data_IF_723525682317
#
_entry.id   IF_723525682317
#
_cell.length_a   1.000
_cell.length_b   1.000
_cell.length_c   1.000
_cell.angle_alpha   90.00
_cell.angle_beta   90.00
_cell.angle_gamma   90.00
#
_symmetry.space_group_name_H-M   'P 1'
#
loop_
_entity.id
_entity.type
_entity.pdbx_description
1 polymer ?
#
# COMPACT_ATOMS: atom_id res chain seq x y z
N UNK A 1 -10.88 -1.68 -1.11
CA UNK A 1 -10.16 -2.38 0.30
C UNK A 1 -8.75 -2.05 0.03
N UNK A 2 -7.88 -1.66 -0.47
CA UNK A 2 -6.93 -1.29 -0.22
C UNK A 2 -6.63 0.17 0.20
N UNK A 3 -7.33 1.62 0.10
CA UNK A 3 -7.47 2.51 0.91
C UNK A 3 -7.78 2.42 2.41
N UNK A 4 -9.06 1.65 2.45
CA UNK A 4 -9.54 1.44 3.75
C UNK A 4 -8.13 0.59 4.43
N UNK A 5 -8.07 -0.27 4.18
CA UNK A 5 -6.81 -0.84 5.07
C UNK A 5 -5.60 0.15 5.06
N UNK A 6 -5.13 1.19 4.41
CA UNK A 6 -4.09 2.35 4.22
C UNK A 6 -4.43 3.00 5.63
N UNK A 7 -5.84 3.48 5.34
CA UNK A 7 -6.45 4.32 5.75
C UNK A 7 -6.56 4.25 7.77
N UNK A 8 -7.34 2.83 7.83
CA UNK A 8 -7.28 1.75 9.42
C UNK A 8 -5.84 1.55 9.57
N UNK A 9 -4.72 1.80 9.23
CA UNK A 9 -3.49 1.11 9.60
C UNK A 9 -3.00 2.71 10.43
N UNK A 10 -3.74 3.42 10.17
CA UNK A 10 -3.92 4.89 11.25
C UNK A 10 -2.27 6.03 10.86
N UNK A 11 -1.47 5.27 10.04
CA UNK A 11 -0.20 5.81 9.54
C UNK A 11 0.48 5.14 8.28
N UNK A 12 2.11 5.82 8.59
CA UNK A 12 2.76 5.14 7.10
C UNK A 12 2.55 3.45 7.15
N UNK A 13 2.06 2.90 5.85
CA UNK A 13 2.08 1.08 5.64
C UNK A 13 2.92 1.05 4.89
N UNK A 14 3.38 -0.29 4.72
CA UNK A 14 4.35 -0.73 3.77
C UNK A 14 3.51 -1.29 2.86
N UNK A 15 4.45 -1.85 1.52
CA UNK A 15 3.36 -2.48 0.45
C UNK A 15 3.14 -4.14 1.21
N UNK A 16 3.92 -4.76 1.86
CA UNK A 16 4.19 -5.55 2.57
C UNK A 16 2.64 -5.39 3.47
N UNK A 17 2.62 -4.58 4.29
CA UNK A 17 1.42 -4.79 5.20
C UNK A 17 0.10 -4.54 4.89
N UNK A 18 -0.02 -3.81 4.00
CA UNK A 18 -0.84 -4.18 2.84
C UNK A 18 -1.50 -5.31 2.15
N UNK A 19 -0.77 -5.73 1.85
CA UNK A 19 -0.49 -6.47 1.54
C UNK A 19 -1.11 -8.43 2.40
N UNK A 20 -0.99 -8.37 3.65
CA UNK A 20 -0.65 -9.19 4.79
C UNK A 20 -2.10 -8.74 5.37
N UNK A 21 -2.61 -7.90 5.28
CA UNK A 21 -4.01 -7.30 5.59
C UNK A 21 -4.86 -7.59 4.25
N UNK A 22 -4.50 -7.55 2.70
CA UNK A 22 -5.43 -8.44 2.28
C UNK A 22 -5.62 -10.04 1.66
N UNK A 23 -4.44 -10.49 2.25
CA UNK A 23 -4.67 -11.92 2.52
C UNK A 23 -3.27 -12.16 1.21
N UNK A 24 -2.89 -11.32 0.64
CA UNK A 24 -2.15 -11.66 -0.62
C UNK A 24 -0.76 -12.10 0.03
N UNK A 25 -0.08 -13.19 -0.63
CA UNK A 25 0.73 -13.76 -0.45
C UNK A 25 1.96 -12.90 -0.44
N UNK A 26 2.77 -12.59 0.08
CA UNK A 26 3.67 -11.13 0.48
C UNK A 26 5.51 -12.04 0.12
N UNK A 27 4.89 -13.47 0.63
CA UNK A 27 6.53 -13.76 0.64
C UNK A 27 6.78 -14.74 -1.31
N UNK A 28 5.49 -14.48 -1.98
CA UNK A 28 5.96 -14.24 -3.34
C UNK A 28 5.98 -12.88 -4.00
N UNK A 29 7.22 -12.72 -4.47
CA UNK A 29 7.27 -11.24 -5.56
C UNK A 29 6.20 -10.96 -6.25
N UNK A 30 5.86 -12.04 -7.06
CA UNK A 30 5.49 -11.96 -8.39
C UNK A 30 3.86 -11.39 -7.96
N UNK A 31 3.49 -11.83 -6.89
CA UNK A 31 2.22 -11.24 -6.06
C UNK A 31 2.06 -10.47 -5.68
N UNK A 32 3.38 -9.55 -4.87
CA UNK A 32 3.45 -8.64 -4.20
C UNK A 32 3.89 -7.37 -5.27
N UNK A 33 4.54 -7.66 -5.98
CA UNK A 33 5.16 -6.47 -7.06
C UNK A 33 3.38 -5.62 -8.14
N UNK A 34 2.73 -6.17 -8.10
CA UNK A 34 1.53 -6.05 -8.54
C UNK A 34 0.35 -5.38 -7.72
N UNK A 35 0.73 -5.78 -7.05
CA UNK A 35 0.31 -4.63 -5.34
C UNK A 35 0.77 -3.30 -5.22
N UNK A 36 2.60 -3.45 -5.05
CA UNK A 36 2.83 -2.25 -5.15
C UNK A 36 2.97 -1.44 -6.66
N UNK A 37 2.46 -1.93 -7.51
CA UNK A 37 1.75 -0.97 -8.51
C UNK A 37 0.70 -0.03 -8.78
N UNK A 38 -0.45 -1.24 -7.77
CA UNK A 38 -1.41 -0.37 -7.36
C UNK A 38 -1.37 0.51 -6.53
N UNK A 39 -0.67 0.41 -5.37
CA UNK A 39 0.23 1.21 -4.67
C UNK A 39 0.27 2.81 -5.04
N UNK A 40 1.43 2.56 -5.85
CA UNK A 40 1.95 3.51 -6.85
C UNK A 40 0.88 4.40 -7.55
N UNK A 41 -0.25 3.26 -8.06
CA UNK A 41 -0.92 4.17 -9.15
C UNK A 41 -2.25 4.92 -8.40
N UNK A 42 -2.37 4.41 -7.25
CA UNK A 42 -2.94 5.24 -6.15
C UNK A 42 -2.05 6.66 -5.61
N UNK A 43 -1.14 6.63 -5.32
CA UNK A 43 -0.16 7.66 -5.15
C UNK A 43 -0.34 8.99 -6.50
N UNK A 44 -0.23 8.64 -7.87
CA UNK A 44 -0.10 9.25 -8.61
C UNK A 44 -1.12 9.85 -9.25
N UNK A 45 -2.53 9.61 -8.49
CA UNK A 45 -4.16 9.65 -8.67
C UNK A 45 -4.08 10.50 -7.12
N UNK A 46 -3.15 10.70 -6.64
CA UNK A 46 -3.24 12.03 -5.09
C UNK A 46 -4.15 11.18 -3.87
N UNK A 47 -4.40 10.11 -4.07
CA UNK A 47 -5.43 9.63 -2.78
C UNK A 47 -4.72 8.77 -1.72
N UNK A 48 -3.06 8.35 -2.09
CA UNK A 48 -2.13 8.07 -1.25
C UNK A 48 -0.90 9.03 -1.54
N UNK A 49 0.07 8.82 -0.29
CA UNK A 49 1.41 9.97 -0.13
C UNK A 49 2.08 8.65 -0.22
N UNK A 50 3.28 8.72 -1.16
CA UNK A 50 4.46 7.83 -0.59
C UNK A 50 5.84 8.48 -0.36
N UNK A 51 6.16 8.15 0.89
CA UNK A 51 7.12 8.80 1.87
C UNK A 51 8.46 8.72 1.10
N UNK A 52 9.62 8.97 1.29
CA UNK A 52 10.76 8.83 1.01
C UNK A 52 11.15 7.24 1.48
N UNK A 53 11.19 6.85 2.56
CA UNK A 53 11.40 5.17 3.17
C UNK A 53 10.54 4.54 2.50
N UNK A 54 9.37 4.91 1.56
CA UNK A 54 8.82 3.84 0.87
C UNK A 54 7.42 3.23 1.18
N UNK A 55 7.12 3.98 2.39
CA UNK A 55 5.61 3.68 3.13
C UNK A 55 4.71 4.45 2.05
N UNK A 56 3.41 4.29 2.08
CA UNK A 56 2.17 4.76 2.01
C UNK A 56 1.21 5.22 2.85
N UNK A 57 0.71 6.59 3.12
CA UNK A 57 -0.21 6.77 4.00
C UNK A 57 -1.42 7.28 3.43
N UNK A 58 -2.67 7.14 3.72
CA UNK A 58 -3.99 8.16 3.28
C UNK A 58 -3.64 9.96 3.18
N UNK A 59 -3.61 10.54 2.43
CA UNK A 59 -3.79 11.95 1.97
C UNK A 59 -5.48 11.97 2.60
N UNK A 60 -5.65 12.43 4.12
CA UNK A 60 -6.40 12.77 4.30
C UNK A 60 -7.39 14.01 3.49
#
# INVERSE_FOLDING_TARGET
>A
RILTVVRQAGGPVTARQVGETLGVDVSVKSKLEPLRGKLIRLTDRGWLRKQPDGRFTTRL
#
